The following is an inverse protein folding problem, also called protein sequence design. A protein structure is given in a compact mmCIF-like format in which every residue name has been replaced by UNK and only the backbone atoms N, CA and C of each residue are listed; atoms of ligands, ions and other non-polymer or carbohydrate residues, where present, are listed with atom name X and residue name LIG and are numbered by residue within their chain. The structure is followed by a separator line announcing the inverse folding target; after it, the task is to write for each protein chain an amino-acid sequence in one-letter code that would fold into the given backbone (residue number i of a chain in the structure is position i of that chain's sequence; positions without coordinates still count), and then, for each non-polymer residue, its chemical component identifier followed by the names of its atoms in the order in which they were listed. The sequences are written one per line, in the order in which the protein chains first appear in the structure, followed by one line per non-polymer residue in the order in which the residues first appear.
data_IF_664248477227
#
_entry.id   IF_664248477227
#
_cell.length_a   1.000
_cell.length_b   1.000
_cell.length_c   1.000
_cell.angle_alpha   90.00
_cell.angle_beta   90.00
_cell.angle_gamma   90.00
#
_symmetry.space_group_name_H-M   'P 1'
#
loop_
_entity.id
_entity.type
_entity.pdbx_description
1 polymer ?
#
# COMPACT_ATOMS: atom_id res chain seq x y z
N UNK A 1 15.18 -9.93 14.37
CA UNK A 1 13.81 -8.57 13.90
C UNK A 1 13.28 -8.28 15.15
N UNK A 2 13.07 -6.89 15.42
CA UNK A 2 12.42 -6.31 15.99
C UNK A 2 11.56 -5.96 16.27
N UNK A 3 10.25 -6.30 17.09
CA UNK A 3 8.47 -5.92 16.49
C UNK A 3 8.20 -4.65 15.49
N UNK A 4 9.60 -3.65 16.03
CA UNK A 4 9.16 -2.11 15.08
C UNK A 4 9.11 -2.41 13.75
N UNK A 5 9.67 -3.70 13.15
CA UNK A 5 9.55 -3.94 11.48
C UNK A 5 8.33 -4.22 11.14
N UNK A 6 7.29 -4.82 11.93
CA UNK A 6 6.49 -5.32 11.61
C UNK A 6 5.09 -4.59 11.36
N UNK A 7 5.20 -3.09 10.74
CA UNK A 7 3.99 -1.91 10.55
C UNK A 7 3.28 -2.34 9.33
N UNK A 8 2.17 -2.08 8.98
CA UNK A 8 1.05 -1.64 8.55
C UNK A 8 1.96 -1.50 6.80
N UNK A 9 2.48 -0.35 6.52
CA UNK A 9 3.59 0.08 5.63
C UNK A 9 4.45 -0.50 5.20
N UNK A 10 5.31 -1.66 5.67
CA UNK A 10 5.57 -2.44 5.38
C UNK A 10 5.64 -3.29 4.58
N UNK A 11 4.08 -3.79 5.26
CA UNK A 11 3.24 -5.59 4.99
C UNK A 11 2.76 -5.21 3.25
N UNK A 12 2.72 -6.39 2.48
CA UNK A 12 2.35 -6.58 1.21
C UNK A 12 0.83 -6.46 1.27
N UNK A 13 -0.14 -6.61 2.70
CA UNK A 13 -1.67 -6.87 2.60
C UNK A 13 -1.81 -5.12 2.65
N UNK A 14 -0.87 -3.97 2.52
CA UNK A 14 -1.51 -2.44 3.20
C UNK A 14 -1.69 -2.34 1.50
N UNK A 15 -2.49 -1.11 1.51
CA UNK A 15 -3.01 -0.22 0.55
C UNK A 15 -2.77 1.35 1.24
N UNK A 16 -1.86 2.07 0.48
CA UNK A 16 -2.33 3.55 1.10
C UNK A 16 -3.48 4.52 0.30
N UNK A 17 -3.93 5.00 1.70
CA UNK A 17 -4.79 6.15 1.32
C UNK A 17 -4.03 7.31 0.23
N UNK A 18 -4.87 7.59 -0.66
CA UNK A 18 -4.33 8.60 -1.89
C UNK A 18 -4.13 10.32 -1.23
N UNK A 19 -5.02 10.50 -0.19
CA UNK A 19 -4.63 11.82 0.52
C UNK A 19 -4.17 11.81 1.88
N UNK A 20 -4.34 10.93 2.66
CA UNK A 20 -3.70 10.85 3.73
C UNK A 20 -2.69 9.54 3.99
N UNK A 21 -1.41 9.57 3.45
CA UNK A 21 -0.36 9.02 3.96
C UNK A 21 0.18 8.21 4.91
N UNK A 22 -0.70 8.37 6.51
CA UNK A 22 -0.57 7.39 7.40
C UNK A 22 -2.04 6.65 8.13
N UNK A 23 -2.84 7.09 6.85
CA UNK A 23 -3.92 5.93 7.02
C UNK A 23 -3.75 5.05 5.73
N UNK A 24 -4.22 3.67 5.97
CA UNK A 24 -4.36 2.92 4.60
C UNK A 24 -5.45 1.64 5.06
N UNK A 25 -5.78 0.65 4.16
CA UNK A 25 -6.97 -0.31 4.31
C UNK A 25 -5.74 -1.54 3.67
N UNK A 26 -5.79 -2.33 5.03
CA UNK A 26 -5.48 -4.10 4.69
C UNK A 26 -6.81 -4.69 4.34
N UNK A 27 -6.22 -5.48 2.98
CA UNK A 27 -6.88 -6.05 2.27
C UNK A 27 -7.17 -7.14 2.68
N UNK A 28 -6.21 -7.54 3.10
CA UNK A 28 -6.71 -9.15 3.98
C UNK A 28 -7.83 -9.24 5.00
N UNK A 29 -8.46 -8.21 5.93
CA UNK A 29 -8.59 -8.11 6.86
C UNK A 29 -10.24 -7.24 6.44
N UNK A 30 -9.78 -6.54 5.86
CA UNK A 30 -10.69 -5.39 4.90
C UNK A 30 -11.11 -4.26 5.98
N UNK A 31 -10.22 -4.20 6.98
CA UNK A 31 -10.21 -2.71 7.57
C UNK A 31 -9.33 -1.67 7.22
N UNK A 32 -9.85 -0.70 7.86
CA UNK A 32 -9.07 0.78 7.53
C UNK A 32 -7.67 0.12 9.09
N UNK A 33 -6.45 1.09 8.68
CA UNK A 33 -5.74 0.65 9.72
C UNK A 33 -4.40 1.88 9.62
N UNK A 34 -3.38 2.26 10.43
CA UNK A 34 -2.89 3.28 10.35
C UNK A 34 -1.38 2.63 10.14
N UNK A 35 -0.34 3.35 9.33
CA UNK A 35 0.78 2.76 9.02
C UNK A 35 1.78 2.00 10.12
N UNK A 36 1.69 2.92 11.15
CA UNK A 36 2.44 1.98 12.44
C UNK A 36 1.30 1.04 13.03
N UNK A 37 0.58 0.37 12.88
CA UNK A 37 -0.11 -0.58 13.31
C UNK A 37 0.22 -2.17 13.12
N UNK A 38 0.36 -2.83 13.77
CA UNK A 38 0.72 -4.18 13.92
C UNK A 38 0.56 -5.07 14.02
N UNK A 39 0.11 -6.49 13.34
CA UNK A 39 -0.88 -7.47 13.37
C UNK A 39 -0.12 -8.66 12.99
N UNK A 40 -0.37 -9.81 13.77
CA UNK A 40 0.07 -11.19 13.81
C UNK A 40 0.20 -11.81 12.16
N UNK A 41 -0.83 -11.42 11.47
CA UNK A 41 -0.66 -11.45 9.25
C UNK A 41 0.09 -10.76 8.88
N UNK A 42 1.48 -10.57 9.39
CA UNK A 42 2.00 -9.54 8.96
C UNK A 42 2.94 -10.20 8.11
N UNK A 43 2.79 -9.37 6.30
CA UNK A 43 3.61 -10.38 5.60
C UNK A 43 5.00 -8.92 4.93
N UNK A 44 6.08 -9.28 5.21
CA UNK A 44 6.75 -8.37 4.57
C UNK A 44 6.91 -8.17 3.41
N UNK A 45 6.75 -6.90 2.94
CA UNK A 45 6.40 -6.28 1.15
C UNK A 45 7.92 -6.53 0.62
N UNK A 46 8.43 -7.40 0.71
CA UNK A 46 9.81 -7.31 -0.45
C UNK A 46 9.99 -7.41 -1.60
N UNK A 47 11.46 -7.19 -1.88
CA UNK A 47 11.51 -6.56 -3.77
C UNK A 47 10.69 -8.35 -4.04
N UNK A 48 10.92 -9.31 -4.01
CA UNK A 48 10.53 -10.58 -5.00
C UNK A 48 8.93 -10.05 -4.85
N UNK A 49 8.28 -10.22 -3.63
CA UNK A 49 6.63 -9.56 -3.81
C UNK A 49 5.81 -8.39 -4.74
N UNK A 50 7.16 -7.23 -4.04
CA UNK A 50 6.79 -6.56 -5.36
C UNK A 50 7.03 -6.41 -6.78
N UNK A 51 8.43 -7.28 -6.90
CA UNK A 51 8.44 -7.83 -8.63
C UNK A 51 7.12 -8.57 -9.28
N UNK A 52 6.55 -9.34 -8.33
CA UNK A 52 5.27 -10.13 -8.58
C UNK A 52 4.25 -9.24 -9.24
N UNK A 53 3.77 -8.80 -7.95
CA UNK A 53 2.68 -7.71 -8.27
C UNK A 53 2.88 -6.32 -9.17
N UNK A 54 4.11 -6.28 -9.84
CA UNK A 54 4.48 -5.47 -11.44
C UNK A 54 4.19 -6.59 -12.50
N UNK A 55 4.63 -7.53 -12.03
CA UNK A 55 4.21 -8.48 -13.12
C UNK A 55 2.81 -8.71 -13.27
N UNK A 56 1.90 -8.96 -12.11
CA UNK A 56 0.66 -9.45 -12.06
C UNK A 56 -0.61 -8.47 -12.25
N UNK A 57 0.08 -6.89 -11.64
CA UNK A 57 -1.03 -5.87 -12.02
C UNK A 57 -0.46 -5.07 -12.72
N UNK A 58 0.79 -4.75 -13.01
CA UNK A 58 1.65 -3.90 -14.50
C UNK A 58 2.37 -2.56 -13.42
N UNK A 59 2.08 -2.63 -11.71
CA UNK A 59 2.74 -1.79 -11.16
C UNK A 59 2.27 -1.71 -9.81
N UNK A 60 3.16 -1.19 -8.85
CA UNK A 60 3.31 -0.65 -7.60
C UNK A 60 3.53 1.32 -7.67
N UNK A 61 3.03 1.20 -6.32
CA UNK A 61 3.15 2.62 -5.72
C UNK A 61 4.57 2.71 -4.93
N UNK A 62 5.09 3.87 -5.15
CA UNK A 62 6.75 4.69 -4.36
C UNK A 62 5.55 5.70 -3.43
N UNK A 63 5.34 5.76 -2.36
CA UNK A 63 4.73 6.17 -1.63
C UNK A 63 5.90 7.53 -1.14
N UNK A 64 7.32 7.77 -1.33
CA UNK A 64 7.92 8.69 -0.98
C UNK A 64 7.87 9.65 -2.06
N UNK A 65 8.08 9.15 -3.04
CA UNK A 65 8.20 9.98 -4.85
C UNK A 65 6.56 10.28 -5.00
N UNK A 66 5.64 9.37 -4.56
CA UNK A 66 4.08 9.30 -5.17
C UNK A 66 4.00 9.11 -6.48
N UNK A 67 4.75 8.39 -7.16
CA UNK A 67 4.80 8.10 -8.36
C UNK A 67 4.58 6.30 -8.83
N UNK A 68 3.33 5.94 -9.63
CA UNK A 68 3.51 4.36 -9.86
C UNK A 68 4.77 3.82 -10.26
N UNK A 69 5.14 2.67 -10.04
CA UNK A 69 6.46 2.34 -10.48
C UNK A 69 6.07 0.63 -11.46
N UNK A 70 6.32 1.10 -12.41
CA UNK A 70 6.16 -0.17 -13.63
C UNK A 70 7.16 -1.42 -14.14
N UNK A 71 8.07 -0.83 -13.69
CA UNK A 71 9.05 -2.19 -14.21
C UNK A 71 9.99 -2.08 -12.46
N UNK A 72 10.59 -3.64 -13.07
CA UNK A 72 11.80 -4.20 -11.99
C UNK A 72 13.28 -3.56 -12.08
N UNK A 73 13.63 -3.00 -13.12
CA UNK A 73 14.30 -1.79 -13.10
C UNK A 73 14.29 -0.94 -12.43
N UNK A 74 13.17 -0.10 -12.98
CA UNK A 74 12.49 0.89 -11.94
C UNK A 74 12.57 0.77 -10.35
N UNK A 75 11.86 -0.73 -10.39
CA UNK A 75 12.26 -0.93 -8.84
C UNK A 75 13.50 -0.87 -8.09
N UNK A 76 13.88 -1.50 -8.86
CA UNK A 76 15.70 -1.62 -7.77
C UNK A 76 15.98 -0.23 -7.29
N UNK A 77 15.89 1.37 -8.23
CA UNK A 77 16.21 2.30 -7.94
C UNK A 77 15.50 2.91 -6.83
N UNK A 78 14.62 2.39 -6.25
CA UNK A 78 13.66 2.93 -5.19
C UNK A 78 13.80 1.68 -3.85
N UNK A 79 14.88 1.26 -3.15
CA UNK A 79 15.12 -0.18 -2.64
C UNK A 79 14.79 0.49 -1.25
N UNK A 80 15.04 1.88 -0.94
CA UNK A 80 14.99 2.44 0.63
C UNK A 80 13.66 3.35 0.53
N UNK A 81 12.99 3.16 -0.34
CA UNK A 81 11.42 3.96 -0.58
C UNK A 81 10.46 3.00 0.37
N UNK A 82 9.65 3.63 0.41
CA UNK A 82 7.95 3.26 0.94
C UNK A 82 7.15 3.11 -0.15
N UNK A 83 7.39 1.53 -0.37
CA UNK A 83 6.51 0.81 -2.08
C UNK A 83 5.45 0.41 -0.68
N UNK A 84 4.37 0.54 -1.99
CA UNK A 84 2.85 -0.20 -1.51
C UNK A 84 2.27 -0.45 -2.62
N UNK A 85 1.33 -1.89 -2.60
CA UNK A 85 0.86 -2.93 -3.03
C UNK A 85 0.11 -1.45 -4.49
N UNK A 86 -1.01 -0.97 -4.13
CA UNK A 86 -1.98 0.27 -4.35
C UNK A 86 -2.44 1.29 -3.65
N UNK A 87 -2.92 2.57 -3.80
CA UNK A 87 -3.54 3.18 -2.70
C UNK A 87 -4.96 2.65 -3.53
N UNK A 88 -6.05 2.81 -2.22
CA UNK A 88 -7.06 3.14 -2.40
C UNK A 88 -7.72 4.14 -2.23
N UNK A 89 -8.77 4.34 -3.21
CA UNK A 89 -9.39 5.64 -3.47
C UNK A 89 -10.61 5.37 -2.56
N UNK A 90 -10.83 6.18 -1.54
CA UNK A 90 -11.83 6.71 -1.09
C UNK A 90 -13.05 6.98 -2.04
N UNK A 91 -13.87 5.37 -2.55
CA UNK A 91 -15.28 5.78 -3.62
C UNK A 91 -15.80 7.05 -3.43
N UNK A 92 -15.52 7.95 -3.80
CA UNK A 92 -16.92 9.24 -3.82
C UNK A 92 -18.08 8.80 -3.39
N UNK A 93 -18.37 8.55 -3.06
CA UNK A 93 -20.11 7.83 -2.69
C UNK A 93 -20.98 9.73 -2.66
N UNK A 94 -21.05 10.18 -3.68
CA UNK A 94 -21.46 11.26 -4.10
C UNK A 94 -23.31 10.43 -3.52
N UNK A 95 -23.49 10.84 -2.70
CA UNK A 95 -24.53 11.03 -2.02
C UNK A 95 -25.82 11.52 -2.69
N UNK A 96 -26.14 11.07 -3.67
CA UNK A 96 -27.16 11.49 -4.33
C UNK A 96 -28.15 11.69 -3.68
N UNK A 97 -28.32 12.95 -3.04
CA UNK A 97 -29.43 13.27 -2.19
C UNK A 97 -30.59 13.68 -2.97
N UNK A 98 -31.31 12.53 -3.55
CA UNK A 98 -32.60 12.92 -3.98
C UNK A 98 -33.63 13.31 -3.29
N UNK A 99 -33.69 14.77 -3.15
CA UNK A 99 -34.24 15.79 -2.26
C UNK A 99 -36.03 15.09 -2.99
N UNK A 100 -36.56 14.12 -1.99
CA UNK A 100 -37.81 13.97 -1.91
C UNK A 100 -38.70 15.30 -1.67
#
# INVERSE_FOLDING_TARGET
MREIDKICKKCAKFSVHEIYSYIGFCVERKVTVRFHDVCEDFTHFDFETKSREIFEKGWVYCMTCRMPIFSVEELEEHEDDIIVREFFLEEVHEELHSAD
#
